data_IF_838726889089
#
_entry.id   IF_838726889089
#
_cell.length_a   1.000
_cell.length_b   1.000
_cell.length_c   1.000
_cell.angle_alpha   90.00
_cell.angle_beta   90.00
_cell.angle_gamma   90.00
#
_symmetry.space_group_name_H-M   'P 1'
#
loop_
_entity.id
_entity.type
_entity.pdbx_description
1 polymer ?
#
# COMPACT_ATOMS: atom_id res chain seq x y z
N UNK A 1 -20.10 11.83 -14.02
CA UNK A 1 -20.29 10.86 -12.54
C UNK A 1 -20.09 12.16 -11.21
N UNK A 2 -20.20 11.96 -10.53
CA UNK A 2 -20.08 12.65 -9.27
C UNK A 2 -19.05 12.45 -8.84
N UNK A 3 -18.29 13.04 -8.11
CA UNK A 3 -16.83 12.73 -7.45
C UNK A 3 -17.10 11.42 -6.31
N UNK A 4 -16.29 10.78 -6.30
CA UNK A 4 -16.63 9.71 -4.49
C UNK A 4 -16.89 10.57 -3.81
N UNK A 5 -15.34 11.49 -3.08
CA UNK A 5 -15.48 11.88 -2.20
C UNK A 5 -16.16 13.00 -2.09
N UNK A 6 -16.76 13.48 -2.86
CA UNK A 6 -17.35 14.73 -2.87
C UNK A 6 -18.96 14.60 -2.95
N UNK A 7 -19.59 13.96 -2.87
CA UNK A 7 -20.92 13.11 -2.82
C UNK A 7 -20.93 13.19 -1.55
N UNK A 8 -22.32 14.45 -1.32
CA UNK A 8 -23.07 14.36 -0.16
C UNK A 8 -23.51 12.92 0.66
N UNK A 9 -24.45 12.38 -0.21
CA UNK A 9 -24.52 10.88 0.31
C UNK A 9 -23.76 9.96 1.17
N UNK A 10 -22.42 9.76 0.45
CA UNK A 10 -21.70 9.13 0.72
C UNK A 10 -20.91 9.91 1.80
N UNK A 11 -20.69 10.91 2.26
CA UNK A 11 -20.21 11.64 3.05
C UNK A 11 -21.13 11.43 4.32
N UNK A 12 -22.44 11.55 4.43
CA UNK A 12 -23.10 10.92 5.08
C UNK A 12 -23.25 9.88 5.76
N UNK A 13 -22.43 8.87 5.28
CA UNK A 13 -22.06 7.33 5.89
C UNK A 13 -21.63 7.24 7.12
N UNK A 14 -21.97 6.57 8.11
CA UNK A 14 -21.05 6.22 9.41
C UNK A 14 -21.26 4.75 9.51
N UNK A 15 -20.02 4.49 10.15
CA UNK A 15 -20.40 2.91 10.17
C UNK A 15 -19.73 2.80 11.61
N UNK A 16 -21.08 2.13 12.08
CA UNK A 16 -21.25 1.66 14.10
C UNK A 16 -19.63 0.84 14.49
N UNK A 17 -19.34 -0.11 13.58
CA UNK A 17 -18.33 -0.90 14.00
C UNK A 17 -17.11 0.02 14.22
N UNK A 18 -16.93 1.06 13.54
CA UNK A 18 -15.81 2.01 13.86
C UNK A 18 -16.12 2.86 14.70
N UNK A 19 -17.26 2.93 15.40
CA UNK A 19 -17.66 3.46 16.97
C UNK A 19 -18.86 4.76 16.26
N UNK A 20 -19.54 4.98 14.88
CA UNK A 20 -20.02 6.35 14.14
C UNK A 20 -19.02 6.94 13.20
N UNK A 21 -17.72 5.90 12.79
CA UNK A 21 -16.85 7.24 12.24
C UNK A 21 -17.48 7.52 10.67
N UNK A 22 -17.78 8.56 10.14
CA UNK A 22 -17.84 9.20 8.76
C UNK A 22 -16.94 8.67 7.85
N UNK A 23 -17.09 7.55 7.57
CA UNK A 23 -15.66 6.55 6.42
C UNK A 23 -15.23 7.46 5.49
N UNK A 24 -16.20 8.07 4.58
CA UNK A 24 -16.11 8.77 3.66
C UNK A 24 -14.95 10.27 4.02
N UNK A 25 -15.68 10.95 4.71
CA UNK A 25 -14.46 12.05 5.52
C UNK A 25 -12.81 12.08 5.43
N UNK A 26 -13.21 10.46 6.16
CA UNK A 26 -11.40 9.75 6.49
C UNK A 26 -10.76 9.40 5.50
N UNK A 27 -11.55 8.59 4.57
CA UNK A 27 -10.98 8.46 3.53
C UNK A 27 -10.85 9.46 2.47
N UNK A 28 -11.41 10.57 2.20
CA UNK A 28 -11.62 11.76 1.54
C UNK A 28 -9.62 12.17 1.53
N UNK A 29 -9.67 12.37 2.82
CA UNK A 29 -8.28 13.33 3.46
C UNK A 29 -7.45 12.31 2.89
N UNK A 30 -7.48 11.29 3.85
CA UNK A 30 -6.53 10.48 2.98
C UNK A 30 -5.92 10.36 1.46
N UNK A 31 -7.14 10.09 0.88
CA UNK A 31 -7.05 10.25 -0.51
C UNK A 31 -6.49 11.36 -1.03
N UNK A 32 -6.36 12.99 -0.60
CA UNK A 32 -6.10 13.83 -1.23
C UNK A 32 -4.24 13.85 -0.85
N UNK A 33 -3.86 13.24 0.22
CA UNK A 33 -2.53 13.31 0.46
C UNK A 33 -1.67 11.94 -0.04
N UNK A 34 -2.50 11.07 -1.03
CA UNK A 34 -1.89 10.03 -2.09
C UNK A 34 -0.82 10.57 -2.69
N UNK A 35 1.00 10.24 -2.68
CA UNK A 35 1.26 10.51 -3.83
C UNK A 35 1.19 10.39 -5.15
N UNK A 36 1.74 10.90 -6.10
CA UNK A 36 1.71 10.44 -7.72
C UNK A 36 2.89 9.18 -7.52
N UNK A 37 2.85 8.30 -7.76
CA UNK A 37 3.73 7.35 -8.49
C UNK A 37 3.80 6.80 -9.47
N UNK A 38 5.04 6.43 -9.96
CA UNK A 38 5.36 5.97 -10.95
C UNK A 38 5.08 4.40 -11.07
N UNK A 39 4.55 3.81 -11.65
CA UNK A 39 4.34 2.40 -11.59
C UNK A 39 4.99 1.45 -13.03
N UNK A 40 6.54 1.21 -12.42
CA UNK A 40 7.24 0.34 -13.52
C UNK A 40 6.68 -0.93 -13.92
N UNK A 41 7.16 -1.66 -15.58
CA UNK A 41 6.23 -2.64 -15.69
C UNK A 41 6.92 -3.64 -14.70
N UNK A 42 7.97 -3.43 -13.91
CA UNK A 42 8.22 -4.61 -13.25
C UNK A 42 7.48 -4.62 -11.80
N UNK A 43 6.67 -4.27 -11.56
CA UNK A 43 6.20 -3.81 -9.95
C UNK A 43 5.55 -5.05 -9.33
N UNK A 44 4.93 -5.76 -9.91
CA UNK A 44 4.35 -6.68 -9.32
C UNK A 44 5.75 -7.92 -9.05
N UNK A 45 6.71 -8.32 -9.86
CA UNK A 45 7.87 -8.69 -9.56
C UNK A 45 8.36 -8.14 -8.37
N UNK A 46 8.87 -6.99 -8.21
CA UNK A 46 9.42 -6.47 -6.75
C UNK A 46 8.33 -6.96 -5.55
N UNK A 47 6.91 -6.70 -5.78
CA UNK A 47 6.19 -6.74 -4.44
C UNK A 47 6.19 -8.60 -4.23
N UNK A 48 6.26 -9.44 -5.33
CA UNK A 48 6.54 -10.92 -5.40
C UNK A 48 7.74 -11.20 -4.15
N UNK A 49 8.82 -10.41 -4.66
CA UNK A 49 10.43 -11.25 -3.97
C UNK A 49 10.84 -10.46 -2.93
N UNK A 50 9.82 -9.02 -2.44
CA UNK A 50 9.73 -8.22 -1.52
C UNK A 50 9.12 -9.84 0.08
N UNK A 51 8.08 -10.10 -0.24
CA UNK A 51 7.41 -10.67 0.39
C UNK A 51 7.78 -11.59 1.44
N UNK A 52 8.85 -12.28 0.96
CA UNK A 52 9.48 -13.66 2.13
C UNK A 52 10.15 -12.69 3.32
N UNK A 53 11.35 -11.72 2.39
CA UNK A 53 12.33 -11.20 3.62
C UNK A 53 11.78 -9.96 4.35
N UNK A 54 10.27 -9.00 3.75
CA UNK A 54 9.60 -8.39 5.05
C UNK A 54 8.99 -8.94 5.93
N UNK A 55 8.80 -10.58 5.73
CA UNK A 55 7.99 -11.10 6.77
C UNK A 55 9.23 -11.38 7.74
N UNK A 56 10.22 -11.77 7.05
CA UNK A 56 11.49 -12.56 8.32
C UNK A 56 12.05 -10.97 8.67
N UNK A 57 12.01 -9.58 8.27
CA UNK A 57 11.88 -8.40 9.46
C UNK A 57 11.07 -8.05 10.24
N UNK A 58 9.92 -8.27 9.44
CA UNK A 58 8.95 -8.82 10.95
C UNK A 58 9.19 -9.39 11.94
N UNK A 59 9.47 -10.90 11.86
CA UNK A 59 9.40 -11.33 12.76
C UNK A 59 10.87 -11.10 13.63
N UNK A 60 11.87 -10.53 13.63
CA UNK A 60 13.00 -10.19 13.94
C UNK A 60 14.13 -11.12 13.45
N UNK A 61 13.92 -11.47 12.33
CA UNK A 61 14.81 -12.64 11.85
C UNK A 61 15.96 -12.16 10.91
N UNK A 62 15.80 -10.73 10.48
CA UNK A 62 16.92 -10.12 10.04
C UNK A 62 16.36 -8.30 10.19
N UNK A 63 17.50 -7.90 9.73
CA UNK A 63 17.07 -5.96 9.88
C UNK A 63 16.39 -5.62 8.60
N UNK A 64 15.75 -4.35 8.62
CA UNK A 64 14.79 -4.28 7.35
C UNK A 64 15.80 -3.58 6.25
N UNK A 65 16.72 -3.10 6.37
CA UNK A 65 17.72 -2.95 5.44
C UNK A 65 17.89 -4.09 5.06
N UNK A 66 18.69 -5.42 5.55
CA UNK A 66 19.05 -6.77 4.54
C UNK A 66 17.78 -7.12 3.93
N UNK A 67 16.77 -7.22 4.62
CA UNK A 67 15.25 -7.62 3.83
C UNK A 67 15.32 -6.80 2.48
N UNK A 68 14.91 -5.69 2.32
CA UNK A 68 15.52 -4.70 1.69
C UNK A 68 16.08 -4.87 0.28
N UNK A 69 17.68 -5.48 0.82
CA UNK A 69 18.91 -5.64 0.31
C UNK A 69 18.20 -7.10 -0.53
N UNK A 70 18.07 -8.15 0.43
CA UNK A 70 17.82 -9.60 -0.27
C UNK A 70 16.54 -9.27 -1.34
N UNK A 71 15.37 -8.63 -1.23
CA UNK A 71 14.32 -8.74 -1.98
C UNK A 71 15.02 -7.46 -3.32
N UNK A 72 16.02 -6.90 -3.39
CA UNK A 72 16.30 -6.07 -4.33
C UNK A 72 17.43 -6.93 -4.90
N UNK A 73 18.24 -8.25 -4.43
CA UNK A 73 19.03 -8.98 -5.21
C UNK A 73 18.07 -10.16 -5.89
N UNK A 74 16.69 -10.35 -5.63
CA UNK A 74 15.88 -11.44 -6.19
C UNK A 74 15.54 -10.57 -7.36
N UNK A 75 15.07 -9.55 -7.17
CA UNK A 75 14.57 -8.90 -8.23
C UNK A 75 15.08 -8.40 -9.78
N UNK A 76 16.42 -7.80 -9.17
CA UNK A 76 17.55 -8.09 -10.74
C UNK A 76 17.97 -9.24 -11.30
N UNK A 77 17.87 -10.76 -10.77
CA UNK A 77 17.82 -11.78 -10.79
C UNK A 77 16.71 -12.02 -12.04
N UNK A 78 15.19 -11.93 -11.26
CA UNK A 78 14.12 -12.25 -12.21
C UNK A 78 13.98 -11.20 -13.20
N UNK A 79 14.04 -10.06 -13.52
CA UNK A 79 14.40 -9.02 -14.64
C UNK A 79 15.00 -9.36 -15.64
N UNK A 80 15.88 -9.96 -15.29
CA UNK A 80 17.11 -10.40 -16.21
C UNK A 80 16.57 -11.85 -16.95
N UNK A 81 15.95 -12.46 -16.66
CA UNK A 81 15.43 -13.94 -17.11
C UNK A 81 14.16 -13.63 -18.44
#
# INVERSE_FOLDING_TARGET
>A
MKPLYQDPELLGVEDEFLGGQGVFDVYSRAAADLPLFYRAPGMQILSDVLGGPVLDALKGRTSPAAAIKAGLDAYRQQVKR
#
